data_IF_337504854394
#
_entry.id   IF_337504854394
#
_cell.length_a   1.000
_cell.length_b   1.000
_cell.length_c   1.000
_cell.angle_alpha   90.00
_cell.angle_beta   90.00
_cell.angle_gamma   90.00
#
_symmetry.space_group_name_H-M   'P 1'
#
loop_
_entity.id
_entity.type
_entity.pdbx_description
1 polymer ?
#
# COMPACT_ATOMS: atom_id res chain seq x y z
N UNK A 1 -17.60 -1.03 14.97
CA UNK A 1 -16.41 -1.92 14.90
C UNK A 1 -15.08 -0.90 15.32
N UNK A 2 -14.16 -2.17 15.23
CA UNK A 2 -12.67 -1.25 15.80
C UNK A 2 -12.33 -0.46 14.78
N UNK A 3 -11.87 -0.95 13.54
CA UNK A 3 -11.66 -0.94 12.22
C UNK A 3 -11.93 0.04 11.56
N UNK A 4 -11.67 0.98 10.61
CA UNK A 4 -11.94 1.94 9.92
C UNK A 4 -11.89 1.66 8.51
N UNK A 5 -12.39 1.69 7.37
CA UNK A 5 -12.15 0.68 6.03
C UNK A 5 -12.11 1.84 4.96
N UNK A 6 -10.57 1.42 4.13
CA UNK A 6 -10.45 2.58 3.59
C UNK A 6 -9.92 1.34 2.11
N UNK A 7 -9.40 1.82 1.07
CA UNK A 7 -9.12 1.29 -0.12
C UNK A 7 -8.46 1.44 -1.44
N UNK A 8 -7.79 1.25 -2.36
CA UNK A 8 -7.10 1.78 -3.77
C UNK A 8 -8.43 1.79 -4.77
N UNK A 9 -9.30 2.53 -4.60
CA UNK A 9 -10.62 2.85 -5.56
C UNK A 9 -10.45 2.27 -6.89
N UNK A 10 -8.88 2.90 -7.44
CA UNK A 10 -8.57 2.95 -8.61
C UNK A 10 -8.39 2.06 -9.17
N UNK A 11 -8.68 0.47 -8.52
CA UNK A 11 -9.01 -1.14 -8.91
C UNK A 11 -10.50 -1.23 -9.30
N UNK A 12 -11.24 -0.30 -8.56
CA UNK A 12 -12.34 -0.78 -9.40
C UNK A 12 -13.22 0.35 -10.52
N UNK A 13 -12.34 1.45 -10.36
CA UNK A 13 -12.86 2.80 -11.27
C UNK A 13 -11.42 3.59 -11.95
N UNK A 14 -11.17 3.79 -13.16
CA UNK A 14 -10.01 4.75 -13.33
C UNK A 14 -10.40 6.09 -12.98
N UNK A 15 -11.60 6.72 -13.04
CA UNK A 15 -11.75 8.47 -13.17
C UNK A 15 -11.89 8.52 -11.40
N UNK A 16 -11.98 9.40 -11.00
CA UNK A 16 -12.03 10.37 -9.38
C UNK A 16 -13.46 10.24 -9.13
N UNK A 17 -14.35 10.53 -10.35
CA UNK A 17 -15.87 10.49 -9.58
C UNK A 17 -16.17 8.87 -9.78
N UNK A 18 -15.59 8.07 -10.57
CA UNK A 18 -15.76 6.59 -10.62
C UNK A 18 -15.55 6.30 -9.02
N UNK A 19 -14.35 6.06 -8.71
CA UNK A 19 -14.02 5.79 -7.32
C UNK A 19 -14.69 6.32 -6.18
N UNK A 20 -14.92 8.02 -5.90
CA UNK A 20 -15.92 8.32 -5.02
C UNK A 20 -17.34 7.64 -5.25
N UNK A 21 -17.90 7.35 -6.53
CA UNK A 21 -19.19 6.60 -5.99
C UNK A 21 -19.64 5.29 -5.73
N UNK A 22 -17.81 4.58 -6.00
CA UNK A 22 -17.49 3.17 -5.16
C UNK A 22 -17.45 3.09 -3.86
N UNK A 23 -16.80 4.19 -3.09
CA UNK A 23 -16.70 4.42 -1.90
C UNK A 23 -18.03 4.59 -1.19
N UNK A 24 -18.83 5.89 -1.72
CA UNK A 24 -20.10 5.78 -1.67
C UNK A 24 -21.27 4.81 -1.78
N UNK A 25 -21.03 3.75 -2.60
CA UNK A 25 -21.96 2.63 -2.78
C UNK A 25 -21.58 1.26 -1.77
N UNK A 26 -20.33 1.34 -0.94
CA UNK A 26 -20.13 1.01 0.19
C UNK A 26 -20.23 1.53 1.37
N UNK A 27 -20.53 2.73 1.49
CA UNK A 27 -20.53 3.50 2.63
C UNK A 27 -19.28 3.93 3.09
N UNK A 28 -17.98 4.26 2.33
CA UNK A 28 -17.03 4.43 2.73
C UNK A 28 -16.51 5.63 2.22
N UNK A 29 -16.00 6.33 3.39
CA UNK A 29 -16.19 8.08 3.22
C UNK A 29 -14.19 8.54 3.74
N UNK A 30 -13.54 7.55 3.29
CA UNK A 30 -12.14 7.70 2.78
C UNK A 30 -11.16 7.00 1.35
N UNK A 31 -10.40 7.11 1.24
CA UNK A 31 -9.67 7.01 0.29
C UNK A 31 -7.96 7.01 0.58
N UNK A 32 -7.47 5.95 0.13
CA UNK A 32 -5.69 5.76 -0.33
C UNK A 32 -5.78 6.35 -1.65
N UNK A 33 -5.14 7.01 -2.13
CA UNK A 33 -4.97 7.70 -3.48
C UNK A 33 -3.72 6.60 -4.00
N UNK A 34 -4.18 6.51 -5.32
CA UNK A 34 -2.54 6.25 -5.90
C UNK A 34 -3.03 6.32 -7.53
N UNK A 35 -3.44 6.11 -7.91
CA UNK A 35 -4.02 6.47 -9.56
C UNK A 35 -5.17 7.05 -9.98
N UNK A 36 -5.20 8.27 -10.25
CA UNK A 36 -6.66 9.05 -11.34
C UNK A 36 -6.43 9.29 -13.03
N UNK A 37 -7.20 8.71 -13.25
CA UNK A 37 -6.93 8.48 -15.37
C UNK A 37 -6.21 7.91 -15.14
N UNK A 38 -5.24 7.13 -14.89
CA UNK A 38 -4.26 6.32 -15.21
C UNK A 38 -2.51 7.35 -14.79
N UNK A 39 -2.87 8.28 -14.20
CA UNK A 39 -1.76 9.31 -13.71
C UNK A 39 -1.89 8.71 -12.26
N UNK A 40 -0.28 8.81 -11.43
CA UNK A 40 -0.23 8.52 -10.25
C UNK A 40 -0.32 9.69 -9.27
N UNK A 41 -1.18 10.11 -8.47
CA UNK A 41 -1.60 11.09 -8.02
C UNK A 41 -0.49 11.76 -7.82
N UNK A 42 0.61 11.23 -7.38
CA UNK A 42 1.92 12.06 -6.99
C UNK A 42 2.68 12.70 -8.20
N UNK A 43 1.75 12.56 -9.37
CA UNK A 43 2.89 13.24 -10.61
C UNK A 43 1.90 14.15 -11.08
N UNK A 44 0.91 14.60 -10.41
CA UNK A 44 0.01 15.70 -10.65
C UNK A 44 0.63 16.74 -10.63
N UNK A 45 -0.02 17.71 -11.46
CA UNK A 45 0.40 19.44 -11.53
C UNK A 45 -0.33 19.55 -10.08
N UNK A 46 0.15 21.04 -9.93
CA UNK A 46 -0.44 21.45 -8.76
C UNK A 46 -2.07 21.90 -9.02
N UNK A 47 -2.49 22.52 -10.21
CA UNK A 47 -3.70 22.51 -11.00
C UNK A 47 -4.26 21.39 -10.83
N UNK A 48 -4.07 19.99 -11.38
CA UNK A 48 -4.93 18.54 -11.17
C UNK A 48 -4.96 18.40 -9.92
N UNK A 49 -3.95 18.73 -8.76
CA UNK A 49 -4.29 17.94 -7.70
C UNK A 49 -5.54 18.66 -6.52
N UNK A 50 -5.05 20.53 -6.79
CA UNK A 50 -6.27 21.06 -6.54
C UNK A 50 -7.61 20.83 -7.20
N UNK A 51 -7.74 20.43 -8.26
CA UNK A 51 -9.69 19.96 -8.51
C UNK A 51 -9.30 18.24 -8.09
N UNK A 52 -8.10 17.65 -8.06
CA UNK A 52 -8.46 16.26 -7.43
C UNK A 52 -9.17 16.38 -5.65
N UNK A 53 -8.49 17.54 -4.79
CA UNK A 53 -8.39 17.61 -3.79
C UNK A 53 -10.15 18.47 -3.37
N UNK A 54 -10.00 19.52 -4.19
CA UNK A 54 -11.49 20.31 -4.30
C UNK A 54 -12.56 19.52 -4.49
N UNK A 55 -12.43 18.42 -5.30
CA UNK A 55 -13.61 17.06 -5.49
C UNK A 55 -13.35 16.27 -4.38
N UNK A 56 -12.59 15.71 -3.80
CA UNK A 56 -12.64 14.97 -2.79
C UNK A 56 -13.39 15.59 -1.59
N UNK A 57 -13.00 17.05 -0.88
CA UNK A 57 -13.84 17.64 0.19
C UNK A 57 -15.28 17.83 -0.16
N UNK A 58 -15.72 18.36 -1.62
CA UNK A 58 -16.86 18.80 -1.62
C UNK A 58 -17.73 17.18 -1.80
N UNK A 59 -17.29 15.97 -1.91
CA UNK A 59 -17.57 14.99 -1.56
C UNK A 59 -18.07 14.62 -0.35
N UNK A 60 -16.92 14.92 0.35
CA UNK A 60 -16.74 14.75 1.96
C UNK A 60 -15.70 13.56 2.28
N UNK A 61 -15.16 13.51 1.06
CA UNK A 61 -13.97 11.66 1.00
C UNK A 61 -12.47 12.32 1.89
N UNK A 62 -12.28 11.60 2.75
CA UNK A 62 -11.00 11.95 3.75
C UNK A 62 -9.59 11.13 3.06
N UNK A 63 -8.73 11.65 2.68
CA UNK A 63 -7.18 11.15 2.19
C UNK A 63 -6.75 10.55 3.31
N UNK A 64 -6.36 9.31 3.17
CA UNK A 64 -5.91 8.27 4.60
C UNK A 64 -4.28 8.54 4.11
N UNK A 65 -3.98 8.00 2.75
CA UNK A 65 -2.52 7.88 2.31
C UNK A 65 -1.89 8.22 0.96
N UNK A 66 -1.47 8.52 0.44
CA UNK A 66 -0.94 8.69 -0.49
C UNK A 66 0.19 6.97 -1.17
N UNK A 67 -0.88 6.60 -2.32
CA UNK A 67 0.35 5.39 -3.04
C UNK A 67 1.57 5.90 -3.72
N UNK A 68 2.46 5.94 -3.52
CA UNK A 68 3.79 6.69 -3.77
C UNK A 68 4.49 5.67 -4.72
N UNK A 69 5.47 6.38 -5.29
CA UNK A 69 6.23 5.35 -6.12
C UNK A 69 7.95 4.72 -5.83
N UNK A 70 8.14 5.70 -4.99
CA UNK A 70 9.55 5.98 -4.12
C UNK A 70 10.03 4.15 -4.12
N UNK A 71 11.36 3.62 -4.77
CA UNK A 71 11.51 2.73 -4.11
C UNK A 71 10.76 1.31 -4.92
N UNK A 72 9.93 1.73 -5.39
CA UNK A 72 8.92 0.39 -5.57
C UNK A 72 9.47 -0.55 -6.88
N UNK A 73 8.70 -1.60 -7.51
CA UNK A 73 9.33 -2.12 -8.22
C UNK A 73 9.73 -1.90 -9.76
N UNK A 74 9.26 -1.03 -10.04
CA UNK A 74 9.86 -0.12 -11.41
C UNK A 74 10.73 0.93 -10.96
N UNK A 75 11.50 1.05 -10.00
CA UNK A 75 12.61 2.12 -9.66
C UNK A 75 13.47 1.28 -8.93
N UNK A 76 14.24 0.28 -10.10
CA UNK A 76 15.55 -0.47 -9.19
C UNK A 76 16.40 0.75 -8.23
N UNK A 77 17.39 0.27 -7.63
CA UNK A 77 18.64 1.25 -6.73
C UNK A 77 19.14 1.83 -7.77
N UNK A 78 19.33 1.39 -8.80
CA UNK A 78 20.34 2.27 -10.28
C UNK A 78 19.83 3.38 -10.03
N UNK A 79 18.14 3.39 -10.20
CA UNK A 79 17.15 4.62 -11.08
C UNK A 79 17.81 6.09 -10.07
N UNK A 80 18.00 7.10 -10.94
CA UNK A 80 18.23 8.33 -10.36
C UNK A 80 17.39 8.52 -9.39
N UNK A 81 18.57 8.54 -8.62
CA UNK A 81 17.61 9.41 -6.80
C UNK A 81 16.83 10.62 -6.77
N UNK A 82 17.40 11.43 -7.86
CA UNK A 82 16.48 12.92 -7.55
C UNK A 82 15.60 12.35 -8.06
N UNK A 83 14.67 11.75 -8.64
CA UNK A 83 13.19 11.16 -8.48
C UNK A 83 12.76 11.33 -7.73
N UNK A 84 13.08 10.64 -7.06
CA UNK A 84 12.23 9.98 -5.72
C UNK A 84 12.57 11.19 -4.73
N UNK A 85 13.21 12.28 -4.48
CA UNK A 85 13.78 13.39 -3.98
C UNK A 85 12.75 14.43 -4.51
N UNK A 86 12.37 14.56 -5.66
CA UNK A 86 11.26 15.16 -6.38
C UNK A 86 9.77 15.08 -5.75
N UNK A 87 9.51 13.86 -6.03
CA UNK A 87 8.26 13.06 -5.51
C UNK A 87 8.14 13.69 -4.37
N UNK A 88 9.28 13.21 -3.17
CA UNK A 88 8.46 13.29 -2.07
C UNK A 88 8.51 15.28 -1.47
N UNK A 89 9.08 15.44 -2.25
CA UNK A 89 9.22 17.30 -1.94
C UNK A 89 7.85 17.59 -2.47
N UNK A 90 7.15 17.04 -3.49
CA UNK A 90 6.49 17.83 -4.11
C UNK A 90 4.94 17.40 -3.71
N UNK A 91 4.88 16.26 -3.17
CA UNK A 91 4.03 15.34 -2.27
C UNK A 91 3.54 16.21 -0.89
N UNK A 92 4.91 16.08 -0.08
CA UNK A 92 5.07 16.52 1.23
C UNK A 92 3.71 17.71 1.50
N UNK A 93 3.59 18.85 0.39
CA UNK A 93 2.78 19.95 1.10
C UNK A 93 1.23 19.79 0.58
N UNK A 94 0.96 18.45 -0.58
CA UNK A 94 -0.32 18.09 -0.50
C UNK A 94 -0.92 17.13 0.13
N UNK A 95 -0.10 16.48 0.82
CA UNK A 95 -0.05 15.74 2.24
C UNK A 95 -0.44 16.52 3.77
N UNK A 96 0.07 17.27 3.96
CA UNK A 96 -0.24 18.38 4.68
C UNK A 96 -1.93 19.32 4.69
N UNK A 97 -2.07 19.70 2.99
CA UNK A 97 -3.25 20.17 2.69
C UNK A 97 -4.42 19.06 3.40
N UNK A 98 -4.33 18.09 2.74
CA UNK A 98 -5.05 16.50 3.19
C UNK A 98 -5.54 16.35 4.19
N UNK A 99 -4.57 16.83 5.15
CA UNK A 99 -4.01 16.10 6.21
C UNK A 99 -4.15 15.02 7.10
N UNK A 100 -2.91 14.16 5.76
CA UNK A 100 -2.82 12.75 5.42
C UNK A 100 -1.44 12.96 5.88
N UNK A 101 -0.59 11.40 6.91
CA UNK A 101 0.53 11.45 6.89
C UNK A 101 1.02 10.57 6.59
N UNK A 102 0.86 9.41 5.94
CA UNK A 102 1.56 8.66 5.27
C UNK A 102 1.48 8.37 3.45
N UNK A 103 2.46 8.49 3.49
CA UNK A 103 3.15 8.06 1.59
C UNK A 103 3.74 6.42 1.63
N UNK A 104 3.45 5.98 1.20
CA UNK A 104 3.71 4.27 0.62
C UNK A 104 4.84 4.38 -0.10
N UNK A 105 5.57 3.59 0.13
CA UNK A 105 6.97 3.02 -0.31
C UNK A 105 7.58 2.08 -0.01
N UNK A 106 8.30 1.55 -0.84
CA UNK A 106 9.16 0.07 -0.56
C UNK A 106 10.72 0.45 -0.77
N UNK A 107 11.48 -0.59 -0.65
CA UNK A 107 12.79 -0.38 -0.37
C UNK A 107 13.85 -0.95 -1.83
N UNK A 108 13.66 0.03 -2.92
CA UNK A 108 14.61 -0.71 -4.25
C UNK A 108 14.94 -1.80 -4.64
N UNK A 109 14.09 -2.58 -5.66
CA UNK A 109 14.72 -4.23 -5.94
C UNK A 109 15.83 -3.64 -6.24
N UNK A 110 17.04 -4.91 -6.44
CA UNK A 110 18.21 -4.28 -6.94
C UNK A 110 18.00 -4.85 -8.38
N UNK A 111 18.83 -3.50 -9.33
CA UNK A 111 18.62 -4.01 -11.11
C UNK A 111 18.59 -5.24 -11.78
N UNK A 112 18.22 -5.70 -12.08
CA UNK A 112 18.18 -7.32 -12.88
C UNK A 112 19.00 -7.16 -13.78
N UNK A 113 19.31 -5.45 -14.49
CA UNK A 113 20.21 -5.68 -16.04
C UNK A 113 21.46 -5.82 -15.44
N UNK A 114 21.63 -4.56 -14.45
CA UNK A 114 22.82 -4.10 -13.68
C UNK A 114 22.81 -4.20 -12.34
N UNK A 115 22.92 -5.73 -11.77
CA UNK A 115 22.71 -6.08 -10.25
C UNK A 115 24.37 -5.28 -9.48
N UNK A 116 23.74 -4.60 -8.51
CA UNK A 116 24.96 -4.29 -7.49
C UNK A 116 24.82 -5.76 -6.78
N UNK A 117 26.50 -5.65 -5.81
CA UNK A 117 26.97 -6.60 -5.17
C UNK A 117 25.77 -6.32 -3.86
N UNK A 118 24.95 -7.67 -3.07
CA UNK A 118 24.21 -7.74 -2.16
C UNK A 118 24.87 -6.40 -1.09
N UNK A 119 25.81 -6.49 -1.10
CA UNK A 119 26.56 -5.20 -0.20
C UNK A 119 26.17 -3.60 -0.54
N UNK A 120 26.61 -3.39 -1.49
CA UNK A 120 26.59 -1.96 -1.84
C UNK A 120 24.87 -2.29 -2.60
N UNK A 121 24.20 -2.79 -2.76
CA UNK A 121 22.47 -2.61 -3.25
C UNK A 121 22.07 -1.99 -1.59
N UNK A 122 22.42 -3.02 -0.39
CA UNK A 122 21.58 -3.00 0.60
C UNK A 122 22.48 -1.24 1.39
N UNK A 123 23.96 -1.27 1.23
CA UNK A 123 24.20 0.29 1.49
C UNK A 123 23.76 1.44 1.21
N UNK A 124 23.10 1.38 -0.77
CA UNK A 124 22.48 2.19 -1.09
C UNK A 124 21.64 2.65 -0.43
N UNK A 125 20.49 1.56 -0.68
CA UNK A 125 19.35 1.59 -0.09
C UNK A 125 19.34 2.13 1.29
N UNK A 126 19.81 2.08 2.41
CA UNK A 126 19.64 2.88 3.34
C UNK A 126 20.29 4.05 3.56
N UNK A 127 21.49 4.05 2.46
CA UNK A 127 21.92 5.82 2.42
C UNK A 127 20.71 6.70 1.73
N UNK A 128 20.04 6.06 0.78
CA UNK A 128 18.39 7.09 0.33
C UNK A 128 17.11 7.37 1.03
N UNK A 129 17.04 5.86 1.97
CA UNK A 129 16.08 6.00 2.85
C UNK A 129 16.54 6.89 3.96
N UNK A 130 17.69 7.07 4.64
CA UNK A 130 18.01 8.28 5.58
C UNK A 130 17.68 9.20 4.92
N UNK A 131 18.13 9.92 3.96
CA UNK A 131 18.02 10.93 3.46
C UNK A 131 16.37 11.52 2.80
N UNK A 132 15.47 10.33 2.81
CA UNK A 132 14.03 10.35 2.21
C UNK A 132 13.27 10.78 3.85
N UNK A 133 13.72 9.86 4.78
CA UNK A 133 13.63 10.23 6.35
C UNK A 133 13.62 11.78 6.76
N UNK A 134 15.03 12.67 6.90
CA UNK A 134 15.37 13.35 7.04
C UNK A 134 14.19 14.31 6.22
N UNK A 135 13.88 14.30 5.26
CA UNK A 135 12.64 15.66 4.64
C UNK A 135 11.69 15.18 5.21
N UNK A 136 11.18 13.61 5.24
CA UNK A 136 10.35 13.19 6.13
C UNK A 136 9.69 14.04 7.65
N UNK A 137 10.97 13.45 8.23
CA UNK A 137 10.76 14.06 9.78
C UNK A 137 10.34 15.66 9.57
N UNK A 138 11.27 16.17 8.38
CA UNK A 138 10.83 18.07 8.83
C UNK A 138 8.96 18.01 8.14
N UNK A 139 8.88 17.66 7.11
CA UNK A 139 7.69 17.76 6.61
C UNK A 139 6.57 17.08 7.90
N UNK A 140 6.71 16.52 8.73
CA UNK A 140 5.84 15.61 9.99
C UNK A 140 5.19 14.81 9.15
N UNK A 141 5.72 13.79 8.09
CA UNK A 141 5.20 12.73 7.45
C UNK A 141 5.78 11.17 7.48
N UNK A 142 5.29 10.04 7.39
CA UNK A 142 5.54 8.99 7.97
C UNK A 142 5.73 8.40 6.40
N UNK A 143 7.22 7.67 5.96
CA UNK A 143 7.39 6.89 4.93
C UNK A 143 7.01 5.79 5.39
N UNK A 144 5.88 5.19 4.68
CA UNK A 144 4.91 3.59 4.86
C UNK A 144 5.66 2.61 4.01
N UNK A 145 6.45 2.02 4.63
CA UNK A 145 7.33 0.74 3.76
C UNK A 145 6.22 -0.38 3.74
N UNK A 146 5.98 -0.57 1.98
CA UNK A 146 4.94 -2.10 2.06
C UNK A 146 5.67 -2.77 1.91
N UNK A 147 5.38 -3.79 2.45
CA UNK A 147 6.42 -5.48 2.40
C UNK A 147 6.07 -6.09 0.73
N UNK A 148 6.53 -5.42 0.00
CA UNK A 148 6.27 -5.89 -1.48
C UNK A 148 7.54 -6.20 -2.06
N UNK A 149 8.83 -5.58 -2.07
CA UNK A 149 9.95 -6.53 -2.64
C UNK A 149 11.22 -5.05 -2.58
N UNK A 150 12.06 -5.92 -2.01
CA UNK A 150 13.86 -4.50 -2.19
C UNK A 150 13.83 -5.40 -0.81
N UNK A 151 14.65 -4.52 0.23
CA UNK A 151 15.33 -4.75 0.98
C UNK A 151 14.09 -5.60 2.42
N UNK A 152 13.17 -4.77 2.24
CA UNK A 152 11.89 -4.91 3.43
C UNK A 152 11.22 -6.05 2.70
N UNK A 153 11.19 -7.09 2.18
CA UNK A 153 10.52 -7.44 1.52
C UNK A 153 10.60 -9.22 1.76
N UNK A 154 11.47 -9.39 2.90
CA UNK A 154 11.30 -10.54 4.28
C UNK A 154 11.47 -9.54 5.84
N UNK A 155 10.49 -10.34 6.67
CA UNK A 155 10.59 -9.61 8.25
C UNK A 155 11.94 -9.05 8.38
N UNK A 156 12.86 -10.07 8.34
CA UNK A 156 14.29 -10.14 9.14
C UNK A 156 15.22 -8.76 8.17
N UNK A 157 14.72 -8.79 7.09
CA UNK A 157 15.21 -7.66 5.94
C UNK A 157 14.66 -6.45 6.41
N UNK A 158 13.38 -6.00 6.80
CA UNK A 158 12.86 -4.71 7.25
C UNK A 158 13.09 -4.52 8.44
N UNK A 159 13.24 -5.71 9.28
CA UNK A 159 13.93 -4.88 10.49
C UNK A 159 15.17 -4.10 10.46
N UNK A 160 15.97 -5.35 10.15
CA UNK A 160 17.64 -4.67 9.99
C UNK A 160 17.66 -3.46 9.12
N UNK A 161 16.50 -3.05 8.06
CA UNK A 161 16.32 -1.56 7.21
C UNK A 161 16.07 -0.55 8.01
N UNK A 162 14.73 -1.03 9.15
CA UNK A 162 14.69 0.00 10.18
C UNK A 162 15.76 0.27 11.12
N UNK A 163 16.52 -0.38 11.81
CA UNK A 163 17.68 -0.25 12.52
C UNK A 163 18.91 0.34 11.94
N UNK A 164 19.21 0.14 10.84
CA UNK A 164 19.80 0.39 10.33
C UNK A 164 19.82 2.31 9.63
N UNK A 165 18.43 2.45 9.08
CA UNK A 165 17.99 3.58 9.29
C UNK A 165 17.88 4.57 9.81
N UNK A 166 17.33 3.67 10.94
CA UNK A 166 17.22 4.84 12.28
C UNK A 166 16.62 5.74 12.68
N UNK A 167 15.32 5.82 11.82
CA UNK A 167 14.67 7.00 12.09
C UNK A 167 12.98 6.86 12.25
N UNK A 168 12.06 7.53 12.90
CA UNK A 168 10.92 7.00 13.07
C UNK A 168 9.84 7.20 12.09
N UNK A 169 10.40 8.17 11.24
CA UNK A 169 9.31 8.54 9.93
C UNK A 169 9.54 7.18 9.03
N UNK A 170 10.42 6.16 9.32
CA UNK A 170 10.07 5.20 8.78
C UNK A 170 9.33 3.55 9.28
N UNK A 171 8.03 3.64 8.78
CA UNK A 171 7.29 2.55 9.67
C UNK A 171 6.68 1.55 8.34
N UNK A 172 5.88 0.57 8.80
CA UNK A 172 5.26 -0.12 7.87
C UNK A 172 3.74 -0.18 7.76
N UNK A 173 3.68 -0.44 5.87
CA UNK A 173 2.32 -1.13 5.95
C UNK A 173 2.30 -2.43 5.78
N UNK A 174 1.78 -3.29 6.58
CA UNK A 174 1.27 -4.60 6.28
C UNK A 174 0.58 -5.24 5.21
N UNK A 175 1.12 -5.41 4.33
CA UNK A 175 0.34 -5.96 3.23
C UNK A 175 -0.32 -7.49 3.04
N UNK A 176 -1.13 -7.75 3.56
CA UNK A 176 -1.61 -8.95 4.20
C UNK A 176 -2.02 -10.49 2.94
N UNK A 177 -1.32 -9.95 1.83
CA UNK A 177 -1.25 -11.41 0.84
C UNK A 177 -0.25 -11.32 -0.02
N UNK A 178 0.76 -9.94 0.04
CA UNK A 178 2.36 -10.08 -1.04
C UNK A 178 3.00 -11.52 -0.72
N UNK A 179 3.45 -11.43 0.36
CA UNK A 179 4.28 -12.91 0.86
C UNK A 179 3.78 -14.24 0.70
N UNK A 180 2.25 -14.14 1.17
CA UNK A 180 2.27 -15.46 0.48
C UNK A 180 1.53 -15.33 -1.25
N UNK A 181 1.73 -14.61 -1.57
CA UNK A 181 1.72 -14.83 -3.31
C UNK A 181 2.80 -14.83 -4.02
N UNK A 182 4.11 -14.59 -3.42
CA UNK A 182 5.53 -14.39 -3.49
C UNK A 182 5.73 -15.90 -3.48
N UNK A 183 6.40 -16.38 -2.38
CA UNK A 183 6.61 -17.64 -1.45
C UNK A 183 5.60 -18.73 -1.94
N UNK A 184 4.14 -18.62 -2.28
CA UNK A 184 3.06 -19.86 -2.32
C UNK A 184 2.58 -20.69 -1.02
N UNK A 185 2.97 -19.73 -0.04
CA UNK A 185 2.62 -20.05 1.39
C UNK A 185 2.16 -19.30 2.30
N UNK A 186 0.55 -19.34 2.63
CA UNK A 186 0.34 -18.60 3.44
C UNK A 186 0.64 -18.19 4.94
N UNK A 187 1.28 -18.97 5.51
CA UNK A 187 1.67 -18.68 6.86
C UNK A 187 3.28 -18.40 6.90
N UNK A 188 3.89 -17.49 5.78
CA UNK A 188 4.99 -16.48 5.65
C UNK A 188 4.15 -15.14 5.65
N UNK A 189 2.89 -15.00 5.31
CA UNK A 189 2.26 -13.46 5.80
C UNK A 189 1.98 -13.60 7.46
N UNK A 190 1.66 -14.27 8.17
CA UNK A 190 1.48 -14.59 9.18
C UNK A 190 2.77 -14.70 10.13
N UNK A 191 3.81 -15.30 9.80
CA UNK A 191 5.10 -15.41 9.97
C UNK A 191 6.10 -13.55 9.99
N UNK A 192 5.62 -13.00 8.94
CA UNK A 192 6.10 -11.86 9.09
C UNK A 192 5.41 -10.58 9.36
N UNK A 193 4.35 -10.89 10.00
CA UNK A 193 2.93 -9.83 10.95
C UNK A 193 3.50 -10.06 12.23
N UNK A 194 3.75 -11.15 12.65
CA UNK A 194 4.10 -11.61 14.36
C UNK A 194 5.60 -11.03 14.49
N UNK A 195 6.12 -11.08 13.15
CA UNK A 195 7.54 -10.54 13.54
C UNK A 195 7.69 -8.94 13.39
N UNK A 196 6.64 -8.38 12.41
CA UNK A 196 6.98 -7.20 12.57
C UNK A 196 5.98 -6.29 13.16
N UNK A 197 4.93 -6.76 13.66
CA UNK A 197 3.44 -6.27 14.13
C UNK A 197 4.09 -4.74 15.12
N UNK A 198 4.80 -4.37 15.82
CA UNK A 198 5.23 -3.61 16.52
C UNK A 198 5.67 -2.47 15.72
N UNK A 199 5.73 -2.13 14.31
CA UNK A 199 5.89 -1.51 13.12
C UNK A 199 4.70 -0.80 12.08
N UNK A 200 4.29 -1.88 12.39
CA UNK A 200 2.82 -1.42 11.84
C UNK A 200 1.91 -0.37 12.36
N UNK A 201 1.99 0.36 10.89
CA UNK A 201 0.80 1.61 11.03
C UNK A 201 -0.42 1.91 10.56
N UNK A 202 -0.17 0.87 8.83
CA UNK A 202 -1.08 0.82 8.32
C UNK A 202 -1.54 -0.93 7.54
N UNK A 203 -2.68 -1.35 7.26
CA UNK A 203 -3.00 -2.31 6.55
C UNK A 203 -3.34 -2.29 5.68
N UNK A 204 -2.71 -2.81 4.81
CA UNK A 204 -3.28 -3.27 3.11
C UNK A 204 -3.73 -4.92 3.14
N UNK A 205 -5.05 -5.01 2.84
CA UNK A 205 -5.89 -6.09 2.83
C UNK A 205 -5.83 -6.91 1.51
N UNK A 206 -4.77 -7.45 1.44
CA UNK A 206 -4.42 -8.35 0.37
C UNK A 206 -4.88 -9.87 0.47
N UNK A 207 -5.52 -10.95 -0.07
CA UNK A 207 -5.47 -11.74 0.28
C UNK A 207 -4.77 -13.02 -1.33
N UNK A 208 -5.01 -13.67 -0.28
CA UNK A 208 -4.01 -15.44 -1.01
C UNK A 208 -4.52 -16.41 -0.97
N UNK A 209 -4.58 -17.50 -2.18
CA UNK A 209 -4.91 -18.73 -1.38
C UNK A 209 -4.08 -19.69 -2.92
N UNK A 210 -3.94 -20.86 -2.25
CA UNK A 210 -3.35 -22.04 -3.06
C UNK A 210 -4.42 -22.13 -4.76
N UNK A 211 -3.70 -21.60 -5.45
CA UNK A 211 -4.21 -21.62 -7.15
C UNK A 211 -4.54 -23.11 -7.19
N UNK A 212 -5.82 -23.78 -8.99
CA UNK A 212 -6.21 -24.76 -9.00
C UNK A 212 -5.28 -25.75 -8.82
N UNK A 213 -5.34 -27.12 -8.67
CA UNK A 213 -4.41 -28.43 -8.76
C UNK A 213 -3.26 -27.84 -7.79
N UNK A 214 -3.39 -26.75 -6.71
CA UNK A 214 -2.15 -27.07 -6.24
C UNK A 214 -0.53 -25.72 -6.85
N UNK A 215 -1.04 -25.33 -7.45
CA UNK A 215 -0.43 -24.44 -8.48
C UNK A 215 0.24 -23.23 -7.45
N UNK A 216 0.39 -22.37 -8.31
CA UNK A 216 0.89 -21.07 -7.74
C UNK A 216 -0.23 -20.20 -7.13
N UNK A 217 0.01 -19.56 -5.83
CA UNK A 217 -1.28 -18.92 -4.97
C UNK A 217 -1.65 -17.73 -6.17
N UNK A 218 -3.00 -17.63 -5.57
CA UNK A 218 -3.38 -16.50 -6.71
C UNK A 218 -4.36 -15.86 -5.25
N UNK A 219 -4.58 -14.32 -6.20
CA UNK A 219 -5.76 -13.73 -5.16
C UNK A 219 -6.69 -14.25 -5.14
N UNK A 220 -7.91 -14.14 -4.00
CA UNK A 220 -9.02 -14.15 -3.51
C UNK A 220 -9.71 -13.13 -2.82
N UNK A 221 -11.06 -13.67 -2.30
CA UNK A 221 -11.64 -12.59 -1.52
C UNK A 221 -11.37 -12.96 0.10
N UNK A 222 -11.50 -12.06 1.00
CA UNK A 222 -11.32 -12.05 2.55
C UNK A 222 -11.27 -13.43 3.04
N UNK A 223 -12.63 -14.02 2.74
CA UNK A 223 -12.97 -14.80 3.38
C UNK A 223 -12.70 -16.57 3.19
N UNK A 224 -12.11 -16.61 2.02
CA UNK A 224 -11.06 -17.16 1.59
C UNK A 224 -9.42 -17.50 1.18
N UNK A 225 -9.30 -16.51 2.62
CA UNK A 225 -7.93 -16.85 3.09
C UNK A 225 -7.78 -16.51 4.50
N UNK A 226 -7.69 -17.96 4.90
CA UNK A 226 -7.90 -18.10 6.70
C UNK A 226 -6.44 -17.49 7.69
N UNK A 227 -5.82 -16.82 6.56
CA UNK A 227 -4.64 -16.18 7.50
C UNK A 227 -5.54 -14.58 8.30
N UNK A 228 -6.05 -14.29 6.94
CA UNK A 228 -7.21 -12.81 7.80
C UNK A 228 -7.64 -12.62 9.23
N UNK A 229 -8.67 -14.05 9.40
CA UNK A 229 -9.04 -14.03 10.26
C UNK A 229 -8.08 -13.86 11.54
N UNK A 230 -7.16 -14.62 11.55
CA UNK A 230 -6.06 -14.89 12.72
C UNK A 230 -5.62 -13.17 12.60
N UNK A 231 -4.89 -12.36 11.44
CA UNK A 231 -4.44 -11.27 11.37
C UNK A 231 -5.27 -10.08 12.57
N UNK A 232 -6.75 -9.73 11.64
CA UNK A 232 -7.71 -9.01 12.42
C UNK A 232 -8.05 -9.23 13.96
N UNK A 233 -8.52 -10.60 14.24
CA UNK A 233 -8.33 -11.11 15.83
C UNK A 233 -7.04 -10.64 16.43
N UNK A 234 -6.20 -10.13 16.30
CA UNK A 234 -5.08 -10.41 16.52
C UNK A 234 -4.88 -8.50 17.12
N UNK A 235 -4.85 -7.66 15.77
CA UNK A 235 -4.83 -6.62 15.80
C UNK A 235 -6.05 -5.88 16.36
N UNK A 236 -7.25 -6.15 16.48
CA UNK A 236 -8.43 -6.08 17.39
C UNK A 236 -7.89 -6.26 19.38
N UNK A 237 -7.39 -7.43 19.49
CA UNK A 237 -6.81 -7.28 21.04
C UNK A 237 -6.15 -6.83 21.09
N UNK A 238 -5.28 -6.14 20.34
CA UNK A 238 -3.82 -5.48 20.87
C UNK A 238 -4.16 -3.98 20.30
N UNK A 239 -5.51 -3.25 20.37
CA UNK A 239 -5.80 -2.32 20.08
C UNK A 239 -5.23 -1.40 19.07
N UNK A 240 -5.43 -1.85 17.82
CA UNK A 240 -5.20 -1.44 16.53
C UNK A 240 -6.36 -0.78 16.12
N UNK A 241 -6.32 0.50 16.29
CA UNK A 241 -7.42 1.45 15.50
C UNK A 241 -7.37 1.99 14.45
N UNK A 242 -6.10 1.84 13.39
CA UNK A 242 -6.01 2.31 12.39
C UNK A 242 -6.78 1.41 10.98
N UNK A 243 -6.76 2.38 9.84
CA UNK A 243 -7.25 1.25 8.53
C UNK A 243 -6.77 0.42 7.94
N UNK A 244 -8.20 -0.35 7.73
CA UNK A 244 -8.02 -1.63 6.68
C UNK A 244 -8.26 -0.87 5.61
N UNK A 245 -7.35 -1.00 4.31
CA UNK A 245 -7.20 -0.37 3.30
C UNK A 245 -7.06 -1.67 2.18
N UNK A 246 -8.52 -1.98 1.13
CA UNK A 246 -8.00 -2.55 0.28
C UNK A 246 -7.34 -2.90 -0.81
N UNK A 247 -7.30 -3.83 -1.31
CA UNK A 247 -5.98 -3.88 -2.25
C UNK A 247 -6.46 -5.26 -3.18
N UNK A 248 -7.43 -5.68 -3.33
CA UNK A 248 -7.57 -7.10 -3.72
C UNK A 248 -7.25 -7.62 -4.87
N UNK A 249 -6.62 -6.74 -6.32
CA UNK A 249 -5.83 -7.26 -6.83
C UNK A 249 -6.56 -8.99 -8.19
N UNK A 250 -7.95 -8.73 -7.55
CA UNK A 250 -8.83 -9.92 -8.23
C UNK A 250 -8.63 -9.82 -9.76
N UNK A 251 -9.12 -8.52 -10.54
CA UNK A 251 -9.45 -8.20 -11.76
C UNK A 251 -8.39 -7.42 -11.95
N UNK A 252 -7.81 -6.20 -11.13
CA UNK A 252 -6.97 -5.43 -11.64
C UNK A 252 -5.51 -5.48 -11.05
N UNK A 253 -4.51 -6.16 -11.60
CA UNK A 253 -3.54 -6.08 -10.81
C UNK A 253 -2.37 -4.96 -11.71
N UNK A 254 -2.75 -3.82 -11.36
CA UNK A 254 -2.86 -2.71 -11.78
C UNK A 254 -0.79 -2.37 -12.09
N UNK A 255 0.00 -2.59 -11.01
CA UNK A 255 1.37 -2.81 -11.26
C UNK A 255 1.82 -4.13 -12.24
N UNK A 256 0.71 -4.87 -12.49
CA UNK A 256 1.06 -5.74 -13.84
C UNK A 256 0.62 -5.57 -15.00
N UNK A 257 0.31 -4.01 -15.70
CA UNK A 257 0.11 -3.44 -16.51
C UNK A 257 -1.69 -4.10 -16.66
N UNK A 258 -2.29 -5.03 -15.66
CA UNK A 258 -3.45 -5.17 -16.06
C UNK A 258 -4.35 -3.98 -15.50
N UNK A 259 -4.79 -3.15 -16.68
CA UNK A 259 -5.87 -1.94 -16.53
C UNK A 259 -7.30 -2.42 -16.06
N UNK A 260 -7.96 -1.48 -15.21
CA UNK A 260 -8.99 -1.95 -15.30
C UNK A 260 -9.91 -1.60 -16.50
N UNK A 261 -10.58 -2.07 -16.65
CA UNK A 261 -11.47 -2.47 -17.96
C UNK A 261 -12.82 -1.30 -17.65
N UNK A 262 -13.11 -1.47 -18.94
CA UNK A 262 -14.78 -0.53 -19.00
C UNK A 262 -16.22 -1.41 -18.65
N UNK A 263 -15.85 -2.47 -18.49
CA UNK A 263 -17.11 -3.93 -18.43
C UNK A 263 -17.75 -3.20 -17.16
N UNK A 264 -16.96 -2.66 -16.19
CA UNK A 264 -17.65 -2.66 -14.80
C UNK A 264 -17.46 -3.93 -13.75
N UNK A 265 -16.62 -4.38 -14.14
CA UNK A 265 -16.43 -5.94 -13.87
C UNK A 265 -15.44 -5.56 -12.51
N UNK A 266 -14.48 -5.05 -12.31
CA UNK A 266 -13.45 -4.43 -11.53
C UNK A 266 -14.18 -3.27 -10.29
N UNK A 267 -15.66 -2.98 -10.30
CA UNK A 267 -16.14 -2.16 -9.43
C UNK A 267 -16.86 -3.19 -8.90
N UNK A 268 -17.47 -4.38 -9.35
CA UNK A 268 -17.97 -5.60 -8.72
C UNK A 268 -17.46 -6.39 -7.70
N UNK A 269 -16.25 -6.72 -8.29
CA UNK A 269 -15.14 -7.36 -7.70
C UNK A 269 -14.93 -6.47 -6.19
N UNK A 270 -14.55 -5.11 -6.46
CA UNK A 270 -13.81 -4.56 -5.52
C UNK A 270 -15.32 -4.13 -4.56
N UNK A 271 -16.32 -3.93 -4.56
CA UNK A 271 -17.70 -3.96 -3.86
C UNK A 271 -17.83 -5.44 -3.09
N UNK A 272 -17.91 -6.22 -3.90
CA UNK A 272 -18.21 -7.60 -3.23
C UNK A 272 -16.96 -7.88 -2.13
N UNK A 273 -15.28 -7.84 -2.48
CA UNK A 273 -14.37 -7.74 -1.23
C UNK A 273 -14.67 -6.68 -0.03
N UNK A 274 -14.98 -5.49 -0.54
CA UNK A 274 -15.56 -4.30 0.67
C UNK A 274 -16.17 -4.97 1.46
N UNK A 275 -17.65 -5.76 0.94
CA UNK A 275 -19.00 -5.93 1.71
C UNK A 275 -18.16 -7.37 2.51
N UNK A 276 -16.99 -8.27 1.68
CA UNK A 276 -17.00 -9.25 2.87
C UNK A 276 -15.85 -9.19 3.63
N UNK A 277 -15.07 -8.23 3.71
CA UNK A 277 -14.36 -7.56 4.86
C UNK A 277 -14.96 -7.14 6.05
N UNK A 278 -15.82 -6.51 5.52
CA UNK A 278 -16.91 -5.76 6.69
C UNK A 278 -17.25 -7.22 7.52
N UNK A 279 -17.93 -7.78 6.80
CA UNK A 279 -18.79 -9.00 6.96
C UNK A 279 -17.88 -10.21 8.24
N UNK A 280 -16.86 -10.52 7.56
CA UNK A 280 -15.71 -10.97 8.17
C UNK A 280 -15.45 -10.55 9.46
N UNK A 281 -15.29 -8.80 9.93
CA UNK A 281 -14.35 -8.07 10.59
C UNK A 281 -15.87 -7.96 11.73
N UNK A 282 -16.97 -8.19 11.53
CA UNK A 282 -18.23 -8.18 12.13
C UNK A 282 -18.30 -8.99 13.07
N UNK A 283 -17.28 -10.26 12.66
CA UNK A 283 -17.80 -11.40 13.66
C UNK A 283 -16.40 -11.51 14.34
N UNK A 284 -15.85 -11.36 14.37
CA UNK A 284 -14.83 -10.99 15.63
C UNK A 284 -14.72 -9.86 16.62
#
# INVERSE_FOLDING_TARGET
MPFQFTGFADEAEKTLAGQISTLKEVGWSAIELRLIDGKNVCDQTPEEWEQTFGTLQGEGIQVVGFGGQIGNWARPVTTDFQVDLDEIRRVAPRMRQANCKFLRIMSYPNDADSPLSQEAWKTEVVKRLKELCVIAEGEGIVLAHENCNGYGDNPEGYLELVEEVGSTALQLIMDTGNNSLHDNDIEVTWRYYEICREQITHVHVKCAKPGPDGGDHVTCHVDEDPVQERIFKHLEATGYDGWLSIEPHIKAAIHAGKDVDDSGEGRTVWVEFARRLESLVSKI
#
